data_IF_174668130135
#
_entry.id   IF_174668130135
#
_cell.length_a   1.000
_cell.length_b   1.000
_cell.length_c   1.000
_cell.angle_alpha   90.00
_cell.angle_beta   90.00
_cell.angle_gamma   90.00
#
_symmetry.space_group_name_H-M   'P 1'
#
loop_
_entity.id
_entity.type
_entity.pdbx_description
1 polymer ?
#
# COMPACT_ATOMS: atom_id res chain seq x y z
N UNK A 1 3.46 -16.78 28.07
CA UNK A 1 3.72 -16.99 26.92
C UNK A 1 2.56 -16.70 26.12
N UNK A 2 3.20 -16.19 24.50
CA UNK A 2 2.72 -15.77 23.65
C UNK A 2 3.31 -16.09 22.35
N UNK A 3 2.40 -16.64 21.04
CA UNK A 3 2.58 -17.47 19.79
C UNK A 3 1.82 -16.96 18.89
N UNK A 4 2.23 -17.47 18.08
CA UNK A 4 1.16 -17.59 17.03
C UNK A 4 1.61 -18.44 15.80
N UNK A 5 0.95 -19.19 14.81
CA UNK A 5 1.02 -19.95 14.34
C UNK A 5 0.27 -20.15 12.70
N UNK A 6 0.32 -20.09 11.50
CA UNK A 6 -0.58 -20.57 10.63
C UNK A 6 -0.58 -21.96 10.67
N UNK A 7 -1.87 -21.93 10.48
CA UNK A 7 -2.68 -23.11 10.33
C UNK A 7 -3.09 -23.87 9.02
N UNK A 8 -2.90 -24.62 8.56
CA UNK A 8 -3.64 -25.48 7.21
C UNK A 8 -2.11 -26.13 6.39
N UNK A 9 -2.47 -26.95 5.79
CA UNK A 9 -1.56 -27.54 4.21
C UNK A 9 -1.80 -26.73 2.96
N UNK A 10 -0.52 -26.19 3.24
CA UNK A 10 -0.13 -25.12 2.07
C UNK A 10 1.24 -25.73 1.16
N UNK A 11 0.27 -25.75 -0.19
CA UNK A 11 0.98 -26.22 -1.40
C UNK A 11 2.85 -25.95 -1.64
N UNK A 12 3.25 -27.20 -2.12
CA UNK A 12 4.87 -26.78 -2.25
C UNK A 12 4.72 -26.30 -4.02
N UNK A 13 4.90 -24.66 -4.20
CA UNK A 13 4.72 -24.04 -5.65
C UNK A 13 6.20 -23.66 -5.71
N UNK A 14 6.11 -23.00 -7.37
CA UNK A 14 7.43 -22.89 -7.63
C UNK A 14 6.85 -20.94 -7.65
N UNK A 15 8.05 -20.17 -7.51
CA UNK A 15 8.00 -18.95 -7.49
C UNK A 15 7.41 -18.91 -9.34
N UNK A 16 5.54 -17.43 -8.50
CA UNK A 16 5.21 -17.67 -9.55
C UNK A 16 3.43 -18.76 -10.05
N UNK A 17 3.86 -19.66 -9.29
CA UNK A 17 2.82 -20.95 -9.82
C UNK A 17 1.46 -20.27 -9.15
N UNK A 18 0.84 -20.57 -9.94
CA UNK A 18 -0.48 -19.78 -9.64
C UNK A 18 -0.97 -18.19 -10.18
N UNK A 19 -0.20 -17.51 -10.44
CA UNK A 19 -0.24 -16.13 -11.19
C UNK A 19 -0.43 -16.04 -11.99
N UNK A 20 -0.55 -17.13 -13.23
CA UNK A 20 -0.92 -16.89 -14.72
C UNK A 20 -2.13 -18.15 -14.94
N UNK A 21 -2.43 -18.06 -15.97
CA UNK A 21 -2.93 -19.06 -16.83
C UNK A 21 -1.95 -20.29 -16.95
N UNK A 22 -2.72 -21.79 -16.45
CA UNK A 22 -1.21 -22.65 -16.75
C UNK A 22 -2.10 -23.50 -17.15
N UNK A 23 -1.24 -24.50 -18.31
CA UNK A 23 -1.90 -25.96 -19.22
C UNK A 23 -2.28 -27.01 -17.70
N UNK A 24 -3.05 -27.45 -18.14
CA UNK A 24 -3.91 -28.08 -16.87
C UNK A 24 -3.34 -29.75 -17.37
N UNK A 25 -3.25 -29.54 -18.26
CA UNK A 25 -2.38 -31.23 -19.26
C UNK A 25 -1.08 -31.06 -18.64
N UNK A 26 -0.13 -30.04 -18.75
CA UNK A 26 1.11 -30.31 -17.98
C UNK A 26 1.17 -30.63 -16.76
N UNK A 27 1.86 -32.26 -16.14
CA UNK A 27 1.82 -32.29 -14.60
C UNK A 27 3.06 -31.73 -13.82
N UNK A 28 3.77 -31.18 -14.85
CA UNK A 28 4.66 -29.79 -13.80
C UNK A 28 4.09 -28.67 -13.34
N UNK A 29 2.75 -28.19 -13.79
CA UNK A 29 2.16 -26.94 -13.64
C UNK A 29 1.14 -27.62 -12.14
N UNK A 30 1.04 -28.92 -11.79
CA UNK A 30 0.55 -29.39 -10.30
C UNK A 30 1.17 -29.10 -9.26
N UNK A 31 1.10 -29.13 -8.56
CA UNK A 31 1.45 -28.94 -7.02
C UNK A 31 1.96 -30.00 -6.70
N UNK A 32 3.07 -29.91 -6.27
CA UNK A 32 4.25 -31.07 -5.63
C UNK A 32 4.44 -31.60 -4.78
N UNK A 33 3.04 -31.10 -3.75
CA UNK A 33 3.07 -31.68 -2.37
C UNK A 33 2.71 -30.58 -1.51
N UNK A 34 2.77 -31.25 -0.53
CA UNK A 34 2.83 -29.98 0.65
C UNK A 34 3.62 -29.78 1.68
N UNK A 35 3.71 -27.93 1.72
CA UNK A 35 4.83 -27.79 2.94
C UNK A 35 4.76 -28.94 3.95
N UNK A 36 5.80 -29.08 5.14
CA UNK A 36 5.75 -29.85 5.97
C UNK A 36 4.88 -29.49 7.17
N UNK A 37 4.08 -29.50 7.74
CA UNK A 37 3.78 -28.99 9.01
C UNK A 37 4.62 -28.22 10.08
N UNK A 38 5.68 -28.89 10.40
CA UNK A 38 6.38 -28.01 11.15
C UNK A 38 7.19 -27.31 10.80
N UNK A 39 7.00 -27.01 9.47
CA UNK A 39 7.51 -25.53 8.94
C UNK A 39 6.60 -24.70 8.40
N UNK A 40 5.69 -24.73 8.88
CA UNK A 40 4.26 -23.39 9.01
C UNK A 40 4.75 -22.41 9.36
N UNK A 41 4.82 -21.00 8.93
CA UNK A 41 5.11 -20.39 10.05
C UNK A 41 4.68 -19.57 11.43
N UNK A 42 5.23 -19.71 12.10
CA UNK A 42 5.12 -19.14 13.73
C UNK A 42 6.35 -18.64 14.15
N UNK A 43 5.52 -18.26 15.08
CA UNK A 43 6.64 -17.41 16.56
C UNK A 43 6.29 -17.70 18.08
N UNK A 44 7.00 -17.95 18.94
CA UNK A 44 6.62 -18.25 20.38
C UNK A 44 7.75 -17.02 21.08
N UNK A 45 7.28 -16.44 21.63
CA UNK A 45 7.93 -15.11 22.85
C UNK A 45 8.65 -14.72 21.85
N UNK A 46 7.97 -13.80 20.97
CA UNK A 46 9.07 -12.52 20.02
C UNK A 46 9.61 -11.61 20.95
N UNK A 47 10.91 -11.41 20.77
CA UNK A 47 11.39 -10.39 21.33
C UNK A 47 10.43 -9.19 21.29
N UNK A 48 10.08 -8.71 20.26
CA UNK A 48 9.40 -7.28 20.11
C UNK A 48 8.04 -7.30 21.41
N UNK A 49 7.91 -8.48 22.10
CA UNK A 49 6.57 -8.90 23.44
C UNK A 49 5.46 -8.66 22.90
N UNK A 50 5.25 -9.10 21.85
CA UNK A 50 3.79 -8.83 20.87
C UNK A 50 3.76 -9.60 19.68
N UNK A 51 2.30 -9.97 19.45
CA UNK A 51 2.33 -10.79 17.98
C UNK A 51 0.95 -10.05 17.21
N UNK A 52 1.16 -10.07 16.14
CA UNK A 52 0.42 -9.40 15.82
C UNK A 52 0.28 -9.92 13.87
N UNK A 53 -0.88 -9.60 13.26
CA UNK A 53 -1.30 -9.75 11.96
C UNK A 53 -2.30 -8.77 11.30
N UNK A 54 -1.90 -8.29 10.06
CA UNK A 54 -2.84 -7.56 9.48
C UNK A 54 -2.70 -7.36 7.71
N UNK A 55 -2.42 -8.49 7.30
CA UNK A 55 -2.13 -8.72 5.86
C UNK A 55 -1.05 -8.65 5.19
N UNK A 56 0.30 -8.43 6.57
CA UNK A 56 1.72 -8.47 5.67
C UNK A 56 1.94 -9.96 5.40
N UNK A 57 3.10 -10.19 4.83
CA UNK A 57 4.07 -11.58 4.58
C UNK A 57 4.06 -11.94 5.92
N UNK A 58 4.04 -13.48 6.07
CA UNK A 58 4.27 -14.18 7.25
C UNK A 58 5.44 -14.57 8.12
N UNK A 59 6.31 -14.86 6.63
CA UNK A 59 7.72 -14.72 6.90
C UNK A 59 8.68 -14.15 6.09
N UNK A 60 9.66 -13.94 6.04
CA UNK A 60 10.51 -13.06 5.77
C UNK A 60 11.47 -13.94 4.54
N UNK A 61 12.14 -13.10 3.70
CA UNK A 61 13.51 -13.88 2.67
C UNK A 61 14.05 -15.14 2.74
N UNK A 62 14.33 -15.32 3.91
CA UNK A 62 15.13 -16.69 4.46
C UNK A 62 14.36 -17.77 4.26
N UNK A 63 12.21 -17.63 4.34
CA UNK A 63 11.80 -18.66 4.35
C UNK A 63 12.00 -19.64 3.25
N UNK A 64 12.37 -21.21 3.10
CA UNK A 64 12.41 -21.90 2.09
C UNK A 64 11.61 -22.50 1.01
N UNK A 65 10.34 -21.52 1.45
CA UNK A 65 9.09 -21.97 0.45
C UNK A 65 8.35 -21.09 -0.01
N UNK A 66 8.22 -20.91 -1.76
CA UNK A 66 7.23 -19.83 -2.00
C UNK A 66 5.79 -20.04 -1.44
N UNK A 67 5.56 -19.08 -0.96
CA UNK A 67 4.65 -19.09 0.02
C UNK A 67 3.42 -17.69 -0.70
N UNK A 68 4.36 -16.93 -1.15
CA UNK A 68 3.44 -15.51 -1.51
C UNK A 68 4.32 -14.87 -3.03
N UNK A 69 3.09 -14.32 -3.61
CA UNK A 69 3.39 -13.75 -4.89
C UNK A 69 2.62 -11.96 -5.35
N UNK A 70 1.84 -11.88 -4.02
CA UNK A 70 1.39 -10.89 -4.25
C UNK A 70 2.05 -10.01 -2.75
N UNK A 71 2.22 -8.66 -3.22
CA UNK A 71 2.35 -7.69 -2.50
C UNK A 71 0.87 -6.91 -2.08
N UNK A 72 0.67 -7.22 -0.41
CA UNK A 72 -0.46 -6.13 0.00
C UNK A 72 -0.02 -5.21 0.66
N UNK A 73 -0.97 -4.35 0.36
CA UNK A 73 -0.38 -3.05 1.49
C UNK A 73 -0.33 -3.29 3.01
N UNK A 74 0.83 -2.34 3.37
CA UNK A 74 1.50 -3.38 4.74
C UNK A 74 1.11 -1.55 5.34
N UNK A 75 0.23 -0.63 5.00
CA UNK A 75 0.05 -0.04 6.52
C UNK A 75 -0.54 0.22 7.43
N UNK A 76 -1.42 -1.24 7.50
CA UNK A 76 -1.67 -1.20 8.84
C UNK A 76 -1.20 -1.92 9.39
N UNK A 77 -0.48 -2.99 8.81
CA UNK A 77 0.91 -3.97 9.61
C UNK A 77 1.55 -2.65 10.19
N UNK A 78 1.97 -2.16 9.75
CA UNK A 78 2.60 -1.14 10.01
C UNK A 78 2.29 -0.11 11.49
N UNK A 79 1.86 0.36 10.85
CA UNK A 79 0.53 0.95 12.08
C UNK A 79 0.39 0.55 13.50
N UNK A 80 -0.18 -1.15 13.01
CA UNK A 80 -0.40 -1.79 14.30
C UNK A 80 0.78 -1.47 15.05
N UNK A 81 1.96 -2.09 14.48
CA UNK A 81 3.42 -2.60 14.90
C UNK A 81 3.98 -1.54 15.40
N UNK A 82 3.93 -0.28 14.47
CA UNK A 82 4.36 1.24 15.79
C UNK A 82 3.45 1.73 17.10
N UNK A 83 1.82 1.35 17.42
CA UNK A 83 1.21 1.15 18.46
C UNK A 83 1.55 0.02 19.21
N UNK A 84 1.81 -0.80 18.82
CA UNK A 84 2.05 -1.66 20.37
C UNK A 84 3.38 -1.75 20.29
N UNK A 85 4.91 -1.02 19.77
CA UNK A 85 5.77 -1.24 20.15
C UNK A 85 6.00 0.27 21.47
N UNK A 86 5.13 1.33 21.23
CA UNK A 86 4.83 2.59 21.87
C UNK A 86 4.02 2.25 22.92
N UNK A 87 3.14 0.93 23.26
CA UNK A 87 2.37 0.67 24.20
C UNK A 87 3.21 -0.68 25.40
N UNK A 88 3.09 0.17 26.61
CA UNK A 88 2.70 -0.91 27.43
C UNK A 88 2.19 -1.01 29.00
N UNK A 89 2.15 -2.00 29.56
CA UNK A 89 1.09 -2.63 30.68
C UNK A 89 0.10 -2.34 30.00
N UNK A 90 -0.40 -2.73 28.62
CA UNK A 90 -1.35 -3.02 28.11
C UNK A 90 -2.54 -3.87 28.60
N UNK A 91 -3.80 -2.97 28.49
CA UNK A 91 -5.00 -3.30 29.53
C UNK A 91 -5.94 -3.59 27.92
N UNK A 92 -6.97 -4.39 28.56
CA UNK A 92 -8.00 -4.45 27.75
C UNK A 92 -8.67 -2.86 27.13
N UNK A 93 -8.85 -2.11 27.28
CA UNK A 93 -9.49 -1.09 26.95
C UNK A 93 -8.30 -0.06 26.14
N UNK A 94 -7.00 -0.46 26.28
CA UNK A 94 -6.31 0.12 25.11
C UNK A 94 -6.19 -0.39 23.76
N UNK A 95 -6.38 -2.01 24.16
CA UNK A 95 -6.77 -3.13 23.14
C UNK A 95 -7.75 -2.71 22.21
N UNK A 96 -9.29 -2.74 22.83
CA UNK A 96 -10.46 -1.75 22.32
C UNK A 96 -10.00 -0.21 21.62
N UNK A 97 -9.46 0.55 22.25
CA UNK A 97 -8.79 1.75 21.26
C UNK A 97 -8.03 1.38 20.20
N UNK A 98 -7.37 0.36 20.40
CA UNK A 98 -6.41 0.36 18.83
C UNK A 98 -7.33 -0.31 18.14
N UNK A 99 -8.24 -0.83 18.58
CA UNK A 99 -9.22 -1.28 17.08
C UNK A 99 -9.98 -0.43 16.32
N UNK A 100 -10.22 0.39 17.13
CA UNK A 100 -10.84 2.15 16.58
C UNK A 100 -9.53 3.06 15.89
N UNK A 101 -8.70 2.64 16.04
CA UNK A 101 -7.43 3.56 15.27
C UNK A 101 -7.60 3.62 13.28
N UNK A 102 -8.60 4.85 12.95
CA UNK A 102 -8.31 5.24 12.42
C UNK A 102 -7.39 6.11 11.25
N UNK A 103 -6.55 5.88 11.66
CA UNK A 103 -5.31 7.29 11.37
C UNK A 103 -4.56 6.41 9.84
N UNK A 104 -4.91 7.33 8.88
CA UNK A 104 -4.56 6.84 7.89
C UNK A 104 -2.43 7.06 7.38
N UNK A 105 -2.31 6.32 6.97
CA UNK A 105 -0.70 5.88 7.49
C UNK A 105 -0.39 6.17 5.66
N UNK A 106 -0.97 5.20 5.21
CA UNK A 106 -0.95 5.75 3.49
C UNK A 106 -0.91 7.74 3.12
N UNK A 107 -1.80 8.10 3.62
CA UNK A 107 -2.05 9.75 3.53
C UNK A 107 -0.79 10.13 4.19
N UNK A 108 -0.70 9.89 5.47
CA UNK A 108 0.73 10.59 5.85
C UNK A 108 1.87 10.48 5.47
N UNK A 109 2.09 9.39 4.74
CA UNK A 109 3.05 9.55 3.68
C UNK A 109 3.35 10.05 2.13
N UNK A 110 1.89 9.61 1.56
CA UNK A 110 1.54 10.39 0.37
C UNK A 110 1.32 12.05 0.89
N UNK A 111 0.72 12.46 1.38
CA UNK A 111 0.08 13.87 1.21
C UNK A 111 1.36 14.94 1.42
N UNK A 112 2.21 14.87 2.20
CA UNK A 112 3.39 15.87 2.34
C UNK A 112 4.11 16.25 0.97
N UNK A 113 4.23 14.97 0.09
CA UNK A 113 4.72 14.22 -1.32
C UNK A 113 4.06 15.29 -2.51
N UNK A 114 2.74 14.83 -1.97
CA UNK A 114 1.85 15.54 -3.09
C UNK A 114 1.45 17.03 -3.14
N UNK A 115 1.69 17.22 -1.68
CA UNK A 115 1.56 19.23 -1.49
C UNK A 115 2.78 19.92 -1.90
N UNK A 116 3.63 19.18 -1.52
CA UNK A 116 5.27 19.87 -2.27
C UNK A 116 5.59 19.70 -3.75
N UNK A 117 4.88 18.90 -4.15
CA UNK A 117 4.78 18.59 -5.60
C UNK A 117 3.61 19.65 -6.47
N UNK A 118 3.08 19.70 -5.56
CA UNK A 118 1.69 20.99 -6.07
C UNK A 118 2.21 22.26 -6.05
N UNK A 119 3.49 22.46 -5.01
CA UNK A 119 4.18 23.59 -5.34
C UNK A 119 3.29 24.83 -4.64
N UNK A 120 3.57 26.23 -5.33
CA UNK A 120 2.43 27.31 -5.83
C UNK A 120 1.67 26.86 -6.46
N UNK A 121 1.52 26.10 -7.01
CA UNK A 121 0.19 26.24 -7.71
C UNK A 121 -1.30 26.50 -7.39
N UNK A 122 -1.86 27.48 -8.50
CA UNK A 122 -3.60 27.99 -7.72
C UNK A 122 -4.07 27.62 -8.95
N UNK A 123 -5.39 26.99 -8.02
CA UNK A 123 -6.27 26.53 -9.39
C UNK A 123 -7.13 27.28 -9.67
N UNK A 124 -7.94 27.66 -10.68
CA UNK A 124 -8.47 28.47 -10.64
C UNK A 124 -9.61 29.16 -10.26
N UNK A 125 -10.13 28.25 -8.95
CA UNK A 125 -11.34 28.16 -7.56
C UNK A 125 -10.79 28.65 -6.54
N UNK A 126 -11.53 29.82 -5.86
CA UNK A 126 -11.37 30.10 -4.43
C UNK A 126 -11.40 29.09 -3.37
N UNK A 127 -12.10 27.72 -3.65
CA UNK A 127 -12.60 26.50 -3.12
C UNK A 127 -11.23 25.93 -2.76
N UNK A 128 -10.08 25.89 -3.93
CA UNK A 128 -9.13 25.08 -4.20
C UNK A 128 -8.20 25.69 -2.80
N UNK A 129 -7.91 26.80 -2.93
CA UNK A 129 -7.09 27.58 -2.05
C UNK A 129 -7.69 26.73 -0.24
N UNK A 130 -9.15 26.47 0.23
CA UNK A 130 -9.56 25.97 1.22
C UNK A 130 -9.39 24.41 1.19
N UNK A 131 -9.11 24.17 0.14
CA UNK A 131 -8.97 22.61 0.09
C UNK A 131 -7.67 22.26 0.27
N UNK A 132 -6.64 22.78 -0.30
CA UNK A 132 -5.45 22.76 0.13
C UNK A 132 -4.99 23.36 1.90
N UNK A 133 -5.40 24.04 2.23
CA UNK A 133 -5.43 24.50 3.92
C UNK A 133 -5.79 23.56 4.65
N UNK A 134 -7.29 23.29 4.09
CA UNK A 134 -7.97 21.63 4.61
C UNK A 134 -6.61 20.84 4.75
N UNK A 135 -5.99 20.28 3.76
CA UNK A 135 -5.24 19.15 3.87
C UNK A 135 -3.77 19.71 4.21
N UNK A 136 -3.50 20.44 4.32
CA UNK A 136 -2.24 21.09 5.34
C UNK A 136 -2.70 20.68 7.09
N UNK A 137 -3.67 21.32 7.48
CA UNK A 137 -3.86 20.70 8.65
C UNK A 137 -4.37 19.46 8.91
N UNK A 138 -4.62 18.76 8.15
CA UNK A 138 -5.40 17.06 8.66
C UNK A 138 -4.50 16.20 9.07
N UNK A 139 -4.97 16.23 10.25
CA UNK A 139 -4.44 15.29 11.34
C UNK A 139 -3.97 13.69 11.12
N UNK A 140 -4.70 13.23 9.94
CA UNK A 140 -4.56 11.83 8.87
C UNK A 140 -5.66 10.63 9.47
N UNK A 141 -6.15 11.32 11.08
CA UNK A 141 -6.96 10.50 11.11
C UNK A 141 -8.94 10.62 10.25
N UNK A 142 -9.29 9.76 10.23
CA UNK A 142 -10.76 9.36 9.18
C UNK A 142 -11.95 9.35 10.37
N UNK A 143 -11.79 10.98 10.32
CA UNK A 143 -12.64 11.60 11.66
C UNK A 143 -14.03 11.62 10.22
N UNK A 144 -14.99 11.29 10.76
CA UNK A 144 -16.64 11.74 9.80
C UNK A 144 -16.91 12.91 9.80
N UNK A 145 -16.48 13.46 10.48
CA UNK A 145 -16.74 15.24 10.81
C UNK A 145 -15.76 16.08 10.01
N UNK A 146 -14.86 15.58 9.56
CA UNK A 146 -13.61 16.35 8.76
C UNK A 146 -13.54 15.71 7.63
N UNK A 147 -12.93 16.78 6.73
CA UNK A 147 -13.14 16.02 4.97
C UNK A 147 -11.58 15.68 4.22
N UNK A 148 -10.72 15.98 5.22
CA UNK A 148 -9.66 15.42 4.90
C UNK A 148 -9.66 14.16 4.27
N UNK A 149 -9.93 12.90 4.53
CA UNK A 149 -9.32 11.89 4.62
C UNK A 149 -10.49 11.71 3.10
N UNK A 150 -11.55 12.46 3.02
CA UNK A 150 -12.28 12.39 1.32
C UNK A 150 -11.72 13.03 0.52
N UNK A 151 -11.31 14.63 0.89
CA UNK A 151 -10.79 15.38 -0.16
C UNK A 151 -9.38 14.34 -0.75
N UNK A 152 -8.20 14.05 0.18
CA UNK A 152 -6.60 13.13 0.27
C UNK A 152 -8.05 11.98 -0.83
N UNK A 153 -8.82 11.26 -0.61
CA UNK A 153 -8.73 9.91 -1.01
C UNK A 153 -8.69 10.33 -2.97
N UNK A 154 -10.14 11.28 -2.77
CA UNK A 154 -10.84 11.63 -4.27
C UNK A 154 -8.78 12.23 -5.12
N UNK A 155 -8.22 12.77 -4.63
CA UNK A 155 -7.21 13.69 -5.26
C UNK A 155 -5.98 12.72 -6.01
N UNK A 156 -6.02 11.73 -4.52
CA UNK A 156 -4.89 10.97 -4.54
C UNK A 156 -5.68 9.87 -5.74
N UNK A 157 -6.58 9.39 -5.72
CA UNK A 157 -7.83 8.48 -6.96
C UNK A 157 -7.32 8.91 -7.93
N UNK A 158 -7.49 10.02 -8.36
CA UNK A 158 -7.70 11.38 -9.55
C UNK A 158 -5.80 10.85 -10.26
N UNK A 159 -5.05 11.28 -9.02
CA UNK A 159 -3.50 10.69 -9.55
C UNK A 159 -3.07 9.81 -10.06
N UNK A 160 -3.38 9.31 -8.84
CA UNK A 160 -3.37 7.42 -9.67
C UNK A 160 -4.12 7.00 -10.77
N UNK A 161 -5.16 7.40 -11.40
CA UNK A 161 -5.96 7.15 -13.06
C UNK A 161 -5.06 8.28 -13.52
N UNK A 162 -4.47 9.51 -13.51
CA UNK A 162 -3.56 10.37 -14.39
C UNK A 162 -2.06 9.22 -14.99
N UNK A 163 -1.46 9.09 -13.69
CA UNK A 163 -0.11 8.20 -13.95
C UNK A 163 -0.50 6.91 -14.56
N UNK A 164 -1.07 5.37 -14.24
CA UNK A 164 -1.10 4.92 -14.74
C UNK A 164 -2.34 4.67 -16.09
N UNK A 165 -2.83 5.96 -16.41
CA UNK A 165 -3.79 5.77 -18.07
C UNK A 165 -3.20 5.11 -18.87
N UNK A 166 -2.16 5.48 -19.56
CA UNK A 166 -1.70 4.82 -20.89
C UNK A 166 -1.08 3.65 -20.47
N UNK A 167 -0.94 3.39 -19.77
CA UNK A 167 -0.33 1.56 -18.94
C UNK A 167 -1.22 0.79 -18.99
N UNK A 168 -2.57 1.08 -18.25
CA UNK A 168 -4.00 0.54 -18.62
C UNK A 168 -4.62 0.43 -19.47
N UNK A 169 -4.43 1.39 -20.32
CA UNK A 169 -4.90 1.04 -21.80
C UNK A 169 -4.06 0.49 -23.17
N UNK A 170 -2.95 0.21 -22.52
CA UNK A 170 -2.08 -0.51 -23.31
C UNK A 170 -2.58 -1.96 -23.43
N UNK A 171 -2.49 -2.55 -24.60
CA UNK A 171 -2.55 -4.44 -24.91
C UNK A 171 -1.76 -5.04 -24.32
N UNK A 172 -1.04 -4.47 -23.64
CA UNK A 172 0.22 -5.40 -23.06
C UNK A 172 -0.41 -6.10 -21.69
N UNK A 173 -0.10 -7.26 -20.99
CA UNK A 173 -1.07 -7.82 -20.04
C UNK A 173 0.08 -7.25 -18.54
N UNK A 174 -0.19 -6.21 -18.69
CA UNK A 174 0.19 -5.80 -17.80
C UNK A 174 -0.62 -5.65 -16.28
N UNK A 175 -0.15 -5.35 -14.67
CA UNK A 175 -1.00 -5.07 -13.81
C UNK A 175 -0.45 -3.47 -13.28
N UNK A 176 -1.34 -2.43 -13.22
CA UNK A 176 -0.90 -1.63 -12.58
C UNK A 176 -0.59 -1.58 -11.36
N UNK A 177 0.71 -0.48 -11.31
CA UNK A 177 1.45 -0.49 -9.63
C UNK A 177 0.63 -0.27 -8.47
N UNK A 178 0.69 -0.79 -7.55
CA UNK A 178 0.05 -0.22 -6.16
C UNK A 178 0.25 0.74 -5.43
N UNK A 179 -0.40 1.29 -4.88
CA UNK A 179 -0.31 2.37 -4.08
C UNK A 179 1.02 2.83 -3.48
N UNK A 180 2.05 1.55 -2.80
CA UNK A 180 3.39 1.86 -2.04
C UNK A 180 3.75 1.98 -3.11
N UNK A 181 3.79 1.16 -4.72
CA UNK A 181 4.74 1.68 -5.48
C UNK A 181 4.64 3.39 -6.01
N UNK A 182 3.34 3.40 -6.33
CA UNK A 182 3.06 4.94 -6.64
C UNK A 182 3.86 5.80 -5.99
N UNK A 183 3.73 5.84 -4.48
CA UNK A 183 4.21 6.76 -3.58
C UNK A 183 5.67 6.65 -3.66
N UNK A 184 6.50 5.75 -3.45
CA UNK A 184 7.74 5.58 -3.92
C UNK A 184 8.39 6.10 -5.15
N UNK A 185 7.44 6.05 -5.86
CA UNK A 185 8.09 6.86 -7.29
C UNK A 185 7.84 8.19 -7.14
N UNK A 186 7.02 8.87 -6.82
CA UNK A 186 6.47 10.11 -6.26
C UNK A 186 7.45 10.92 -5.95
N UNK A 187 8.05 10.19 -4.52
CA UNK A 187 8.93 10.33 -3.52
C UNK A 187 10.23 10.65 -3.90
N UNK A 188 10.29 9.44 -4.30
CA UNK A 188 12.29 9.28 -5.06
C UNK A 188 12.52 9.33 -6.21
N UNK A 189 11.20 9.46 -7.19
CA UNK A 189 11.55 9.61 -8.71
C UNK A 189 10.88 10.53 -9.33
N UNK A 190 10.62 11.48 -8.76
CA UNK A 190 9.20 12.69 -9.70
C UNK A 190 9.40 13.23 -10.67
N UNK A 191 10.97 12.94 -10.91
CA UNK A 191 11.48 13.46 -12.82
C UNK A 191 11.62 12.11 -13.55
N UNK A 192 11.07 11.06 -13.20
CA UNK A 192 11.47 9.71 -13.98
C UNK A 192 10.66 9.88 -15.34
N UNK A 193 11.20 9.15 -16.37
CA UNK A 193 10.51 9.19 -17.54
C UNK A 193 9.10 8.15 -17.82
N UNK A 194 9.00 7.44 -16.38
CA UNK A 194 7.49 6.80 -16.11
C UNK A 194 6.49 7.84 -16.24
N UNK A 195 6.44 9.18 -15.68
CA UNK A 195 5.30 10.14 -15.35
C UNK A 195 5.06 10.71 -16.72
N UNK A 196 5.85 10.58 -18.17
CA UNK A 196 5.72 11.12 -19.68
C UNK A 196 4.54 10.53 -19.80
N UNK A 197 3.48 11.16 -20.33
CA UNK A 197 2.86 11.33 -21.37
C UNK A 197 2.94 11.19 -22.96
N UNK A 198 3.29 10.19 -23.59
CA UNK A 198 3.34 9.46 -25.42
C UNK A 198 2.72 10.43 -25.87
N UNK A 199 1.58 11.03 -25.71
CA UNK A 199 0.82 11.69 -26.53
C UNK A 199 0.67 13.29 -26.73
N UNK A 200 1.72 13.42 -26.06
CA UNK A 200 2.16 14.80 -25.78
C UNK A 200 3.09 14.99 -26.31
N UNK A 201 3.68 16.47 -26.77
CA UNK A 201 5.06 17.27 -26.97
C UNK A 201 6.18 17.35 -25.79
N UNK A 202 5.02 17.87 -24.95
CA UNK A 202 5.92 18.04 -23.87
C UNK A 202 6.15 16.84 -23.01
N UNK A 203 7.27 17.31 -21.66
CA UNK A 203 8.16 16.12 -21.26
C UNK A 203 7.50 15.97 -19.89
N UNK A 204 6.91 15.81 -19.29
CA UNK A 204 5.93 15.49 -18.25
C UNK A 204 6.50 14.74 -17.09
N UNK A 205 6.24 15.16 -15.65
CA UNK A 205 7.05 14.52 -14.67
C UNK A 205 5.42 14.50 -13.58
N UNK A 206 5.96 14.11 -11.99
CA UNK A 206 5.07 13.82 -11.12
C UNK A 206 4.22 15.16 -11.02
N UNK A 207 4.90 16.07 -10.71
CA UNK A 207 4.14 17.53 -11.21
C UNK A 207 2.81 17.57 -11.92
N UNK A 208 3.03 17.05 -13.32
CA UNK A 208 1.36 17.26 -13.70
C UNK A 208 0.49 16.41 -13.31
N UNK A 209 0.85 15.14 -13.22
CA UNK A 209 0.02 14.25 -12.62
C UNK A 209 -0.65 14.91 -11.11
N UNK A 210 -0.12 15.08 -10.41
CA UNK A 210 -0.28 16.19 -9.22
C UNK A 210 -1.60 17.14 -9.62
N UNK A 211 -1.22 18.08 -10.58
CA UNK A 211 -2.32 19.03 -10.81
C UNK A 211 -3.09 18.36 -11.48
N UNK A 212 -3.52 17.66 -12.36
CA UNK A 212 -4.33 16.64 -13.19
C UNK A 212 -5.15 15.91 -12.23
N UNK A 213 -5.02 15.35 -11.25
CA UNK A 213 -5.72 14.79 -9.94
C UNK A 213 -6.13 15.91 -9.03
N UNK A 214 -5.37 17.26 -8.65
CA UNK A 214 -5.94 18.21 -8.27
C UNK A 214 -7.12 19.05 -9.12
N UNK A 215 -7.08 19.34 -10.59
CA UNK A 215 -7.92 19.65 -11.01
C UNK A 215 -9.61 18.91 -11.34
N UNK A 216 -8.72 17.80 -11.08
CA UNK A 216 -10.65 16.85 -11.91
C UNK A 216 -11.42 16.90 -10.24
#
# INVERSE_FOLDING_TARGET
DIAMRIQGKFPLKWPGQGKFFMDGSDPRMEWQGFIPNEHNASTLNPQRGFVSSANQHPVDPSYPYYVFDNSYEHYRNRRLNTKLTEMSQITVDDMKALQFDNYNLQAAEALPVMLNLLGTYQAESQEADKFVKEMRSWDFYADPNKKGQTLYTLWFSETMESIWKELMESKAPVVRPNTYQTIDLLTNFANDSIFDVKSTEALESAEYHIRVGFDS
#
